data_IF_515395221773
#
_entry.id   IF_515395221773
#
_cell.length_a   1.000
_cell.length_b   1.000
_cell.length_c   1.000
_cell.angle_alpha   90.00
_cell.angle_beta   90.00
_cell.angle_gamma   90.00
#
_symmetry.space_group_name_H-M   'P 1'
#
loop_
_entity.id
_entity.type
_entity.pdbx_description
1 polymer ?
#
# COMPACT_ATOMS: atom_id res chain seq x y z
N UNK A 1 -38.57 10.44 -21.70
CA UNK A 1 -38.56 8.86 -20.69
C UNK A 1 -37.19 8.52 -20.77
N UNK A 2 -36.42 8.62 -19.94
CA UNK A 2 -35.43 7.85 -19.71
C UNK A 2 -35.50 6.16 -19.10
N UNK A 3 -35.27 5.65 -20.01
CA UNK A 3 -35.28 3.90 -19.96
C UNK A 3 -33.46 3.21 -19.33
N UNK A 4 -32.98 4.07 -18.98
CA UNK A 4 -31.40 3.68 -17.89
C UNK A 4 -31.53 4.19 -17.00
N UNK A 5 -31.18 3.60 -15.79
CA UNK A 5 -30.64 4.42 -14.65
C UNK A 5 -29.36 4.91 -14.56
N UNK A 6 -28.81 5.08 -13.61
CA UNK A 6 -27.14 6.05 -12.83
C UNK A 6 -26.30 5.32 -13.66
N UNK A 7 -25.64 6.14 -14.54
CA UNK A 7 -24.16 5.45 -15.42
C UNK A 7 -23.21 6.03 -15.14
N UNK A 8 -22.15 4.86 -14.64
CA UNK A 8 -21.04 5.38 -14.19
C UNK A 8 -19.50 4.96 -15.10
N UNK A 9 -19.37 5.77 -15.82
CA UNK A 9 -18.01 5.02 -16.45
C UNK A 9 -16.63 5.56 -16.21
N UNK A 10 -15.57 4.48 -15.96
CA UNK A 10 -14.40 4.36 -15.71
C UNK A 10 -13.20 5.32 -17.38
N UNK A 11 -12.81 6.38 -17.13
CA UNK A 11 -12.17 7.07 -17.84
C UNK A 11 -10.69 6.93 -17.87
N UNK A 12 -10.16 6.46 -19.05
CA UNK A 12 -8.70 5.99 -19.30
C UNK A 12 -8.06 7.82 -19.11
N UNK A 13 -6.87 7.62 -18.28
CA UNK A 13 -6.43 8.64 -18.70
C UNK A 13 -4.63 8.61 -18.49
N UNK A 14 -4.10 9.87 -18.71
CA UNK A 14 -2.67 9.63 -19.48
C UNK A 14 -1.64 9.51 -18.07
N UNK A 15 -0.72 9.47 -17.95
CA UNK A 15 0.18 9.30 -16.46
C UNK A 15 0.81 10.85 -16.35
N UNK A 16 -0.36 11.22 -14.89
CA UNK A 16 0.00 12.19 -14.55
C UNK A 16 1.58 12.68 -13.69
N UNK A 17 2.25 13.99 -14.04
CA UNK A 17 3.33 14.23 -13.77
C UNK A 17 3.84 15.69 -12.52
N UNK A 18 4.36 16.15 -11.71
CA UNK A 18 4.43 17.40 -10.92
C UNK A 18 4.61 17.95 -12.43
N UNK A 19 3.33 19.52 -12.09
CA UNK A 19 3.18 20.07 -13.29
C UNK A 19 2.04 20.71 -14.21
N UNK A 20 1.76 19.06 -14.22
CA UNK A 20 0.81 18.99 -15.58
C UNK A 20 -0.41 19.77 -15.03
N UNK A 21 -1.00 20.48 -16.51
CA UNK A 21 -2.70 21.00 -16.09
C UNK A 21 -3.41 20.09 -16.00
N UNK A 22 -3.93 19.70 -14.75
CA UNK A 22 -5.17 18.88 -14.23
C UNK A 22 -6.46 19.34 -14.74
N UNK A 23 -6.95 20.38 -14.94
CA UNK A 23 -8.36 20.63 -15.52
C UNK A 23 -8.30 20.38 -16.62
N UNK A 24 -6.90 20.63 -17.49
CA UNK A 24 -7.01 20.62 -18.95
C UNK A 24 -7.12 19.25 -19.06
N UNK A 25 -6.21 18.58 -18.63
CA UNK A 25 -6.07 17.12 -19.56
C UNK A 25 -7.31 16.26 -18.73
N UNK A 26 -8.16 16.41 -17.74
CA UNK A 26 -9.14 15.85 -17.54
C UNK A 26 -10.36 16.12 -18.58
N UNK A 27 -10.63 17.38 -18.51
CA UNK A 27 -11.51 17.71 -19.63
C UNK A 27 -11.13 17.14 -21.06
N UNK A 28 -9.95 17.07 -21.37
CA UNK A 28 -9.67 16.47 -22.74
C UNK A 28 -9.87 15.03 -22.75
N UNK A 29 -9.50 14.69 -21.47
CA UNK A 29 -10.06 12.94 -21.81
C UNK A 29 -11.32 12.23 -21.92
N UNK A 30 -11.83 13.15 -21.03
CA UNK A 30 -13.86 13.14 -21.00
C UNK A 30 -14.45 12.82 -22.34
N UNK A 31 -13.76 14.83 -22.97
CA UNK A 31 -14.27 14.46 -24.49
C UNK A 31 -14.04 13.84 -25.04
N UNK A 32 -12.69 13.47 -25.27
CA UNK A 32 -11.88 12.16 -26.23
C UNK A 32 -12.59 10.96 -26.31
N UNK A 33 -13.16 9.83 -25.26
CA UNK A 33 -13.63 9.31 -24.64
C UNK A 33 -15.18 9.41 -24.73
N UNK A 34 -15.77 10.67 -24.54
CA UNK A 34 -16.94 10.71 -24.98
C UNK A 34 -17.42 10.81 -26.70
N UNK A 35 -16.50 11.50 -27.39
CA UNK A 35 -16.50 11.42 -28.64
C UNK A 35 -16.25 9.82 -29.22
N UNK A 36 -15.18 8.68 -28.83
CA UNK A 36 -14.58 8.04 -28.98
C UNK A 36 -15.79 6.65 -28.64
N UNK A 37 -16.18 6.80 -27.96
CA UNK A 37 -17.11 5.86 -27.44
C UNK A 37 -18.84 6.10 -27.90
N UNK A 38 -19.06 7.13 -28.02
CA UNK A 38 -20.76 7.59 -28.94
C UNK A 38 -21.28 7.75 -27.62
N UNK A 39 -21.32 8.66 -26.04
CA UNK A 39 -21.80 8.98 -25.89
C UNK A 39 -21.94 10.26 -25.39
N UNK A 40 -22.82 10.84 -24.86
CA UNK A 40 -23.18 12.55 -24.36
C UNK A 40 -22.81 12.45 -22.75
N UNK A 41 -21.99 13.79 -23.11
CA UNK A 41 -21.74 14.52 -22.05
C UNK A 41 -22.69 15.80 -21.64
N UNK A 42 -23.97 15.46 -20.64
CA UNK A 42 -25.25 16.14 -20.25
C UNK A 42 -24.68 16.99 -18.72
N UNK A 43 -25.40 18.68 -18.78
CA UNK A 43 -25.59 19.39 -18.10
C UNK A 43 -25.79 18.10 -16.72
N UNK A 44 -24.97 18.96 -15.48
CA UNK A 44 -25.31 18.03 -14.30
C UNK A 44 -24.46 17.00 -13.86
N UNK A 45 -23.70 16.00 -15.15
CA UNK A 45 -22.92 15.19 -14.85
C UNK A 45 -21.80 16.15 -14.15
N UNK A 46 -21.16 14.47 -12.90
CA UNK A 46 -20.54 14.62 -12.22
C UNK A 46 -19.07 14.26 -12.82
N UNK A 47 -17.86 14.81 -12.48
CA UNK A 47 -16.35 14.06 -12.88
C UNK A 47 -15.48 13.84 -11.49
N UNK A 48 -15.58 12.93 -11.12
CA UNK A 48 -14.34 11.98 -9.99
C UNK A 48 -13.40 12.27 -10.17
N UNK A 49 -11.95 12.70 -9.46
CA UNK A 49 -10.79 12.72 -9.75
C UNK A 49 -10.57 11.94 -8.76
N UNK A 50 -9.50 11.30 -8.67
CA UNK A 50 -9.27 10.67 -7.76
C UNK A 50 -7.80 11.92 -6.84
N UNK A 51 -8.48 11.79 -5.28
CA UNK A 51 -6.89 12.96 -4.65
C UNK A 51 -5.57 12.54 -4.82
N UNK A 52 -5.10 11.23 -5.30
CA UNK A 52 -3.74 10.88 -6.05
C UNK A 52 -3.48 11.69 -6.60
N UNK A 53 -4.27 11.49 -7.74
CA UNK A 53 -4.01 12.40 -9.30
C UNK A 53 -3.64 14.15 -9.03
N UNK A 54 -4.44 14.58 -8.04
CA UNK A 54 -4.71 16.37 -7.56
C UNK A 54 -3.21 16.29 -6.76
N UNK A 55 -2.40 15.12 -6.11
CA UNK A 55 -1.38 15.08 -5.09
C UNK A 55 -0.05 15.18 -5.82
N UNK A 56 -0.09 14.53 -6.99
CA UNK A 56 0.62 13.80 -7.91
C UNK A 56 1.14 15.51 -8.56
N UNK A 57 -0.03 15.99 -9.64
CA UNK A 57 0.39 17.27 -10.17
C UNK A 57 0.71 18.64 -9.47
N UNK A 58 0.47 18.94 -8.45
CA UNK A 58 0.69 19.90 -7.50
C UNK A 58 2.40 19.24 -7.05
N UNK A 59 2.58 18.47 -6.91
CA UNK A 59 4.09 17.66 -6.37
C UNK A 59 3.77 17.65 -4.80
N UNK A 60 2.73 17.63 -3.97
CA UNK A 60 2.26 17.33 -3.25
C UNK A 60 2.71 16.23 -2.18
N UNK A 61 3.76 15.70 -2.09
CA UNK A 61 4.26 14.39 -0.70
C UNK A 61 4.91 14.52 0.06
N UNK A 62 4.41 14.46 1.06
CA UNK A 62 5.02 14.08 2.34
C UNK A 62 5.93 13.23 1.85
N UNK A 63 7.10 14.02 2.84
CA UNK A 63 8.98 13.15 3.02
C UNK A 63 9.08 12.34 4.11
N UNK A 64 9.94 11.58 3.44
CA UNK A 64 10.41 10.57 4.73
C UNK A 64 10.67 11.49 6.45
N UNK A 65 11.33 12.28 6.09
CA UNK A 65 11.45 13.18 7.45
C UNK A 65 10.35 13.79 7.55
N UNK A 66 9.55 14.95 7.02
CA UNK A 66 8.15 15.27 7.39
C UNK A 66 7.74 13.69 8.02
N UNK A 67 7.20 12.69 7.87
CA UNK A 67 6.72 11.77 8.39
C UNK A 67 7.39 11.31 10.12
N UNK A 68 9.03 11.38 9.63
CA UNK A 68 9.57 10.68 10.62
C UNK A 68 9.34 11.80 12.21
N UNK A 69 9.27 13.35 11.69
CA UNK A 69 8.98 14.25 12.35
C UNK A 69 7.28 14.09 13.23
N UNK A 70 6.61 14.05 12.20
CA UNK A 70 5.31 13.79 12.94
C UNK A 70 5.48 12.64 13.58
N UNK A 71 5.44 11.72 13.66
CA UNK A 71 5.70 10.24 14.42
C UNK A 71 6.36 10.78 15.75
N UNK A 72 8.01 11.07 15.74
CA UNK A 72 8.39 11.88 16.85
C UNK A 72 7.57 12.83 17.75
N UNK A 73 6.72 13.75 17.53
CA UNK A 73 5.49 14.60 17.84
C UNK A 73 4.87 13.82 18.23
N UNK A 74 4.03 12.98 17.82
CA UNK A 74 2.90 12.48 18.17
C UNK A 74 3.26 10.88 19.27
N UNK A 75 4.26 10.56 19.15
CA UNK A 75 4.60 9.50 20.31
C UNK A 75 5.52 9.59 20.80
N UNK A 76 6.59 10.86 20.77
CA UNK A 76 7.64 10.93 21.95
C UNK A 76 8.94 10.31 21.35
N UNK A 77 8.80 9.49 20.36
CA UNK A 77 10.06 9.04 19.66
C UNK A 77 11.15 8.17 20.34
N UNK A 78 10.08 7.32 21.48
CA UNK A 78 10.97 6.37 22.43
C UNK A 78 10.78 5.02 22.01
N UNK A 79 9.77 4.09 21.86
CA UNK A 79 9.90 2.71 21.40
C UNK A 79 8.07 2.67 21.00
N UNK A 80 8.32 1.87 19.73
CA UNK A 80 7.00 1.75 18.77
C UNK A 80 6.68 0.22 18.49
N UNK A 81 5.51 0.23 18.43
CA UNK A 81 5.19 -1.25 17.89
C UNK A 81 3.96 -1.37 16.03
N UNK A 82 4.38 -1.67 15.77
CA UNK A 82 3.89 -2.24 14.30
C UNK A 82 3.02 -3.15 14.59
N UNK A 83 1.29 -3.22 14.26
CA UNK A 83 0.96 -4.39 14.50
C UNK A 83 0.44 -4.70 12.94
N UNK A 84 0.87 -5.87 11.94
CA UNK A 84 0.23 -6.26 11.15
C UNK A 84 0.02 -5.42 10.22
N UNK A 85 1.47 -5.19 9.52
CA UNK A 85 1.43 -4.19 8.36
C UNK A 85 1.11 -5.13 7.06
N UNK A 86 0.83 -4.73 5.85
CA UNK A 86 1.42 -5.36 4.77
C UNK A 86 2.81 -5.93 4.40
N UNK A 87 3.05 -6.34 3.60
CA UNK A 87 4.12 -7.48 2.81
C UNK A 87 4.21 -6.79 1.88
N UNK A 88 5.24 -5.22 1.84
CA UNK A 88 4.98 -4.88 0.67
C UNK A 88 6.64 -3.80 0.58
N UNK A 89 7.25 -3.99 -0.45
CA UNK A 89 8.40 -2.70 -0.62
C UNK A 89 7.79 -1.90 -1.17
N UNK A 90 7.05 -1.44 -1.99
CA UNK A 90 6.77 -0.67 -2.17
C UNK A 90 5.67 0.45 -1.55
N UNK A 91 4.46 -0.15 -0.71
CA UNK A 91 3.80 0.57 -0.07
C UNK A 91 4.42 0.68 1.03
N UNK A 92 4.50 0.07 1.91
CA UNK A 92 4.74 -0.51 3.61
C UNK A 92 6.66 0.09 3.86
N UNK A 93 7.22 -0.50 2.56
CA UNK A 93 8.79 -0.32 3.45
C UNK A 93 9.41 0.82 3.57
N UNK A 94 8.29 2.12 2.71
CA UNK A 94 9.39 3.47 2.72
C UNK A 94 8.45 4.15 3.79
N UNK A 95 6.91 3.80 4.18
CA UNK A 95 6.87 4.03 5.34
C UNK A 95 7.55 3.32 6.62
N UNK A 96 7.88 2.31 6.83
CA UNK A 96 8.70 1.63 7.34
C UNK A 96 9.93 2.34 7.72
N UNK A 97 10.53 2.74 6.96
CA UNK A 97 11.55 3.34 7.27
C UNK A 97 11.31 5.00 7.45
N UNK A 98 10.08 5.80 7.45
CA UNK A 98 10.05 7.06 7.90
C UNK A 98 9.49 6.58 9.69
N UNK A 99 8.82 5.51 9.86
CA UNK A 99 8.55 5.35 11.06
C UNK A 99 10.22 5.06 11.91
N UNK A 100 10.61 4.01 11.52
CA UNK A 100 12.06 3.62 12.26
C UNK A 100 12.88 5.23 12.44
N UNK A 101 12.59 5.97 11.86
CA UNK A 101 13.60 7.15 12.13
C UNK A 101 12.91 8.06 12.72
N UNK A 102 11.68 7.82 13.06
CA UNK A 102 10.96 8.35 14.00
C UNK A 102 10.62 8.21 15.45
N UNK A 103 11.59 6.64 15.81
CA UNK A 103 11.80 6.29 16.93
C UNK A 103 12.85 5.66 17.38
N UNK A 104 13.50 5.43 18.95
CA UNK A 104 14.26 4.90 18.94
C UNK A 104 14.54 3.56 19.02
N UNK A 105 13.32 2.70 18.79
CA UNK A 105 13.25 1.46 18.63
C UNK A 105 11.92 1.34 18.17
N UNK A 106 11.36 0.02 17.18
CA UNK A 106 10.76 -0.37 16.11
C UNK A 106 10.31 -1.99 16.81
N UNK A 107 9.24 -2.26 17.40
CA UNK A 107 9.03 -3.59 17.08
C UNK A 107 7.72 -4.10 16.10
N UNK A 108 7.79 -5.16 15.07
CA UNK A 108 6.74 -5.35 14.29
C UNK A 108 6.58 -6.79 14.53
N UNK A 109 4.98 -6.48 14.37
CA UNK A 109 4.54 -7.70 14.72
C UNK A 109 3.75 -8.33 13.59
N UNK A 110 4.14 -9.50 12.47
CA UNK A 110 3.58 -9.89 11.30
C UNK A 110 2.66 -11.18 11.48
N UNK A 111 1.29 -10.90 11.16
CA UNK A 111 0.94 -11.90 10.87
C UNK A 111 1.46 -13.09 9.90
N UNK A 112 0.73 -14.50 10.09
CA UNK A 112 0.96 -15.36 9.70
C UNK A 112 0.33 -16.57 9.61
N UNK A 113 0.29 -17.44 8.06
CA UNK A 113 0.86 -17.30 6.74
C UNK A 113 0.99 -16.31 6.25
N UNK A 114 -0.35 -14.78 6.13
CA UNK A 114 -0.26 -14.03 5.10
C UNK A 114 -0.63 -12.67 5.87
N UNK A 115 -0.38 -11.74 5.24
CA UNK A 115 -0.76 -10.28 5.96
C UNK A 115 -2.15 -10.00 5.31
N UNK A 116 -2.96 -9.09 5.96
CA UNK A 116 -4.43 -8.19 5.57
C UNK A 116 -4.81 -8.44 4.12
N UNK A 117 -4.11 -8.28 3.16
CA UNK A 117 -4.23 -8.51 1.80
C UNK A 117 -3.98 -10.08 1.29
N UNK A 118 -3.41 -10.37 2.24
CA UNK A 118 -2.94 -12.16 1.26
C UNK A 118 -1.62 -11.87 0.92
N UNK A 119 -1.14 -11.15 1.13
CA UNK A 119 0.45 -11.78 0.93
C UNK A 119 1.38 -12.47 1.77
N UNK A 120 1.73 -14.07 1.30
CA UNK A 120 2.41 -14.76 2.51
C UNK A 120 4.10 -14.74 2.02
N UNK A 121 4.93 -15.05 3.09
CA UNK A 121 5.97 -15.95 3.28
C UNK A 121 6.22 -17.37 3.64
N UNK A 122 5.14 -17.95 3.75
CA UNK A 122 5.23 -18.91 4.64
C UNK A 122 3.89 -19.81 4.22
N UNK A 123 3.56 -21.33 3.37
CA UNK A 123 2.36 -22.10 2.80
C UNK A 123 1.83 -22.65 3.87
N UNK A 124 0.88 -22.93 3.55
CA UNK A 124 -0.10 -23.65 4.67
C UNK A 124 0.23 -25.16 4.84
N UNK A 125 0.79 -25.86 3.79
CA UNK A 125 1.48 -26.82 3.92
C UNK A 125 2.68 -26.62 4.50
N UNK A 126 3.38 -25.79 5.06
CA UNK A 126 4.91 -25.27 5.71
C UNK A 126 4.25 -25.69 7.48
N UNK A 127 2.53 -24.85 7.34
CA UNK A 127 2.80 -24.83 8.90
C UNK A 127 1.95 -26.27 9.36
N UNK A 128 1.72 -26.86 8.17
CA UNK A 128 1.21 -28.31 8.53
C UNK A 128 1.75 -29.45 9.09
N UNK A 129 3.38 -29.30 8.01
CA UNK A 129 4.36 -29.89 7.87
C UNK A 129 5.05 -29.89 9.19
N UNK A 130 4.78 -28.94 10.03
CA UNK A 130 5.54 -28.38 11.25
C UNK A 130 4.47 -28.39 12.59
N UNK A 131 3.16 -28.56 12.08
CA UNK A 131 2.74 -28.52 13.28
C UNK A 131 2.19 -27.35 14.22
N UNK A 132 2.28 -26.44 13.53
CA UNK A 132 1.74 -24.91 13.76
C UNK A 132 0.90 -24.74 13.88
N UNK A 133 0.03 -24.86 15.46
CA UNK A 133 -1.44 -23.61 15.28
C UNK A 133 -1.24 -22.27 14.78
N UNK A 134 -1.64 -21.67 13.65
CA UNK A 134 -2.10 -20.65 13.25
C UNK A 134 -2.96 -19.40 13.77
N UNK A 135 -3.30 -20.21 14.72
CA UNK A 135 -4.62 -19.46 15.48
C UNK A 135 -3.96 -19.20 17.16
N UNK A 136 -3.33 -19.80 17.55
CA UNK A 136 -3.12 -19.90 19.27
C UNK A 136 -1.72 -19.58 19.31
N UNK A 137 -0.66 -20.39 17.88
CA UNK A 137 1.11 -19.67 18.36
C UNK A 137 1.12 -18.78 18.06
N UNK A 138 2.50 -18.74 18.55
CA UNK A 138 3.25 -16.90 18.15
C UNK A 138 4.82 -17.38 18.68
N UNK A 139 5.56 -16.20 17.56
CA UNK A 139 6.71 -16.36 17.48
C UNK A 139 7.38 -15.51 17.72
N UNK A 140 8.83 -15.26 18.74
CA UNK A 140 9.50 -14.16 18.16
C UNK A 140 10.40 -14.82 16.67
N UNK A 141 11.40 -14.14 16.27
CA UNK A 141 11.95 -14.25 14.98
C UNK A 141 12.86 -15.43 15.46
N UNK A 142 13.73 -15.42 16.13
CA UNK A 142 14.35 -16.65 16.09
C UNK A 142 13.51 -18.09 16.00
N UNK A 143 12.85 -18.18 16.90
CA UNK A 143 11.58 -19.68 17.01
C UNK A 143 11.24 -19.81 15.19
N UNK A 144 11.07 -18.26 14.96
CA UNK A 144 10.34 -18.32 13.48
C UNK A 144 11.27 -18.80 12.60
N UNK A 145 12.46 -18.75 12.49
CA UNK A 145 13.67 -19.02 12.03
C UNK A 145 13.92 -20.76 12.23
N UNK A 146 14.06 -20.78 13.59
CA UNK A 146 14.60 -22.38 13.54
C UNK A 146 13.40 -22.94 13.18
N UNK A 147 11.78 -23.05 12.96
CA UNK A 147 10.57 -24.04 12.61
C UNK A 147 10.63 -23.64 11.17
N UNK A 148 10.98 -22.65 10.50
CA UNK A 148 10.92 -22.27 8.97
C UNK A 148 12.14 -22.31 8.53
N UNK A 149 13.33 -21.79 8.44
CA UNK A 149 14.21 -21.71 8.08
C UNK A 149 14.15 -20.03 7.45
N UNK A 150 15.25 -20.26 6.86
CA UNK A 150 15.43 -18.89 5.53
C UNK A 150 15.08 -18.83 4.49
N UNK A 151 14.24 -19.18 4.25
CA UNK A 151 13.64 -20.26 2.88
C UNK A 151 12.23 -19.31 3.14
N UNK A 152 11.79 -18.19 3.47
CA UNK A 152 10.81 -18.28 4.03
C UNK A 152 10.25 -16.39 2.99
N UNK A 153 10.66 -16.41 1.57
CA UNK A 153 10.27 -15.86 0.80
C UNK A 153 8.97 -15.46 -0.17
N UNK A 154 8.19 -14.28 -0.12
CA UNK A 154 7.14 -14.17 -0.83
C UNK A 154 7.43 -14.35 -1.83
N UNK A 155 5.84 -15.51 -2.44
CA UNK A 155 6.42 -16.37 -3.62
C UNK A 155 6.40 -15.52 -4.46
N UNK A 156 5.51 -13.93 -5.03
CA UNK A 156 5.64 -13.51 -6.39
C UNK A 156 6.67 -12.70 -6.53
N UNK A 157 7.40 -12.03 -5.64
CA UNK A 157 8.51 -11.13 -5.08
C UNK A 157 10.00 -11.87 -4.90
N UNK A 158 10.15 -12.93 -4.49
CA UNK A 158 11.17 -13.83 -3.74
C UNK A 158 11.93 -13.02 -3.11
N UNK A 159 11.29 -11.80 -2.29
CA UNK A 159 11.97 -11.07 -1.16
C UNK A 159 11.62 -12.02 0.35
N UNK A 160 12.62 -12.04 1.38
CA UNK A 160 12.24 -12.32 2.74
C UNK A 160 12.20 -10.85 3.18
N UNK A 161 10.90 -10.17 3.77
CA UNK A 161 10.53 -9.52 3.94
C UNK A 161 10.91 -8.96 5.40
N UNK A 162 11.40 -10.13 6.33
CA UNK A 162 11.45 -10.32 7.35
C UNK A 162 13.10 -9.79 7.79
N UNK A 163 13.88 -10.29 6.69
CA UNK A 163 15.29 -9.32 6.56
C UNK A 163 15.44 -8.24 5.89
N UNK A 164 14.31 -8.09 4.87
CA UNK A 164 14.41 -6.92 4.51
C UNK A 164 14.18 -5.81 5.05
N UNK A 165 12.93 -5.96 5.77
CA UNK A 165 12.42 -5.01 6.65
C UNK A 165 13.51 -4.36 8.28
N UNK A 166 14.22 -5.74 8.35
CA UNK A 166 15.68 -5.42 9.46
C UNK A 166 16.54 -4.59 8.76
N UNK A 167 16.60 -4.66 7.43
CA UNK A 167 17.97 -3.89 7.30
C UNK A 167 17.31 -2.25 6.81
N UNK A 168 16.16 -2.16 6.78
CA UNK A 168 15.94 -0.76 6.36
C UNK A 168 16.49 0.71 7.79
#
# INVERSE_FOLDING_TARGET
MHYTGVTSRGIICPIFQQGDDLVAAIVKSVTDAAKGEGFELQDRNIIGVTEAVVARTQGNYATTDQIAKDIRNKFGGEELGIVFPILSRNRFAILLRSIAKGCKKLYIQLSYPSDEVGNSFITYDQIDEKGVNPYSDSFNEEEFRNIFGYDTKHTFTGVDYIEYYKSL
#
